data_IF_088708803165
#
_entry.id   IF_088708803165
#
_cell.length_a   1.000
_cell.length_b   1.000
_cell.length_c   1.000
_cell.angle_alpha   90.00
_cell.angle_beta   90.00
_cell.angle_gamma   90.00
#
_symmetry.space_group_name_H-M   'P 1'
#
loop_
_entity.id
_entity.type
_entity.pdbx_description
1 polymer ?
#
# COMPACT_ATOMS: atom_id res chain seq x y z
N UNK A 1 0.40 -32.92 -1.41
CA UNK A 1 1.25 -31.99 -0.96
C UNK A 1 0.54 -30.49 -0.87
N UNK A 2 0.29 -29.62 0.24
CA UNK A 2 -0.12 -28.47 0.08
C UNK A 2 0.45 -27.57 -0.85
N UNK A 3 0.00 -26.87 -1.94
CA UNK A 3 0.36 -26.51 -2.65
C UNK A 3 1.36 -24.86 -1.57
N UNK A 4 2.37 -24.16 -1.75
CA UNK A 4 2.44 -23.42 -1.10
C UNK A 4 1.81 -22.08 -1.79
N UNK A 5 0.75 -21.44 -0.98
CA UNK A 5 -0.04 -20.38 -0.99
C UNK A 5 0.97 -19.40 -1.04
N UNK A 6 1.29 -18.37 -2.22
CA UNK A 6 1.42 -17.51 -2.51
C UNK A 6 1.18 -16.70 -2.00
N UNK A 7 1.84 -15.67 -1.21
CA UNK A 7 1.43 -14.66 -0.23
C UNK A 7 1.49 -14.06 -1.44
N UNK A 8 0.24 -12.88 -1.46
CA UNK A 8 0.64 -11.86 -2.30
C UNK A 8 0.49 -10.20 -1.11
N UNK A 9 1.00 -9.55 -1.64
CA UNK A 9 2.04 -8.18 -1.08
C UNK A 9 1.73 -6.89 -1.63
N UNK A 10 0.90 -5.95 -1.55
CA UNK A 10 1.39 -4.61 -2.12
C UNK A 10 1.92 -3.87 -1.21
N UNK A 11 3.06 -3.11 -1.89
CA UNK A 11 3.51 -2.18 -1.02
C UNK A 11 3.68 -1.13 -1.66
N UNK A 12 3.54 0.25 -1.05
CA UNK A 12 4.32 1.31 -1.11
C UNK A 12 4.97 2.26 -0.16
N UNK A 13 6.67 2.45 -0.45
CA UNK A 13 7.49 2.88 0.48
C UNK A 13 7.44 4.01 0.41
N UNK A 14 7.16 5.11 1.37
CA UNK A 14 8.00 6.64 0.73
C UNK A 14 9.13 6.58 1.97
N UNK A 15 9.82 7.13 1.25
CA UNK A 15 11.50 7.41 2.40
C UNK A 15 12.44 8.44 1.45
N UNK A 16 12.91 9.24 2.63
CA UNK A 16 13.39 10.47 2.70
C UNK A 16 14.62 10.07 1.57
N UNK A 17 14.73 11.46 0.67
CA UNK A 17 15.64 11.33 -0.34
C UNK A 17 16.94 10.98 0.03
N UNK A 18 17.17 10.60 1.52
CA UNK A 18 19.06 10.37 1.71
C UNK A 18 17.90 9.62 2.80
N UNK A 19 18.25 8.02 2.65
CA UNK A 19 18.43 7.41 4.23
C UNK A 19 19.41 7.05 4.66
N UNK A 20 18.93 7.24 6.35
CA UNK A 20 20.78 6.79 7.08
C UNK A 20 21.45 5.42 7.08
N UNK A 21 22.10 5.33 7.19
CA UNK A 21 22.73 4.22 7.54
C UNK A 21 22.60 3.59 8.45
N UNK A 22 21.84 4.55 9.36
CA UNK A 22 21.54 3.91 10.76
C UNK A 22 20.22 2.93 11.08
N UNK A 23 20.40 1.61 10.92
CA UNK A 23 19.42 0.92 11.04
C UNK A 23 18.64 1.17 12.29
N UNK A 24 18.25 1.53 13.25
CA UNK A 24 17.79 1.94 14.61
C UNK A 24 16.78 3.32 14.38
N UNK A 25 16.94 3.91 13.62
CA UNK A 25 16.29 5.15 12.85
C UNK A 25 14.92 4.57 11.70
N UNK A 26 13.56 4.82 11.98
CA UNK A 26 12.69 4.56 11.00
C UNK A 26 12.04 6.03 10.72
N UNK A 27 12.13 6.23 9.70
CA UNK A 27 12.28 7.50 9.10
C UNK A 27 11.32 7.07 7.39
N UNK A 28 11.26 6.01 7.23
CA UNK A 28 10.24 5.40 6.28
C UNK A 28 8.81 5.19 6.20
N UNK A 29 8.12 5.49 5.44
CA UNK A 29 6.81 5.16 5.60
C UNK A 29 6.36 3.48 5.16
N UNK A 30 5.50 2.79 5.40
CA UNK A 30 5.40 1.83 4.57
C UNK A 30 3.69 1.48 4.50
N UNK A 31 3.34 1.58 3.25
CA UNK A 31 1.80 1.13 3.02
C UNK A 31 1.67 0.22 2.75
N UNK A 32 1.06 -0.49 3.09
CA UNK A 32 0.99 -2.12 2.58
C UNK A 32 -0.70 -2.61 2.36
N UNK A 33 -1.20 -3.31 1.65
CA UNK A 33 -2.04 -4.75 1.59
C UNK A 33 -1.28 -5.78 1.41
N UNK A 34 -2.47 -6.35 2.90
CA UNK A 34 -1.73 -7.75 3.07
C UNK A 34 -2.89 -8.30 3.35
N UNK A 35 -2.46 -10.00 2.93
CA UNK A 35 -3.66 -11.25 3.29
C UNK A 35 -3.26 -12.27 4.20
N UNK A 36 -1.98 -11.94 4.84
CA UNK A 36 -1.12 -12.72 5.79
C UNK A 36 -1.50 -13.23 7.17
N UNK A 37 -1.38 -14.85 7.52
CA UNK A 37 -2.20 -15.19 8.49
C UNK A 37 -1.12 -14.33 9.95
N UNK A 38 -1.92 -13.89 10.61
CA UNK A 38 -1.61 -13.18 11.66
C UNK A 38 -2.52 -13.72 13.00
N UNK A 39 -1.99 -13.42 14.44
CA UNK A 39 -3.04 -13.24 15.26
C UNK A 39 -3.54 -12.35 14.96
N UNK A 40 -5.51 -12.58 15.42
CA UNK A 40 -6.39 -11.73 15.64
C UNK A 40 -6.65 -11.54 14.23
N UNK A 41 -6.63 -11.72 13.09
CA UNK A 41 -7.01 -11.82 11.83
C UNK A 41 -8.05 -12.55 11.88
N UNK A 42 -8.91 -11.82 10.96
CA UNK A 42 -10.17 -12.09 10.34
C UNK A 42 -10.33 -12.78 9.30
N UNK A 43 -11.43 -14.33 8.89
CA UNK A 43 -11.07 -14.85 7.79
C UNK A 43 -12.02 -14.99 6.82
N UNK A 44 -12.11 -14.92 5.69
CA UNK A 44 -13.26 -14.80 5.06
C UNK A 44 -13.75 -16.32 5.12
N UNK A 45 -15.03 -16.43 4.12
CA UNK A 45 -15.78 -17.63 3.88
C UNK A 45 -14.93 -18.69 3.39
N UNK A 46 -13.79 -18.01 2.47
CA UNK A 46 -12.77 -19.48 2.09
C UNK A 46 -11.37 -19.84 3.26
N UNK A 47 -11.54 -19.26 4.29
CA UNK A 47 -10.86 -19.47 5.06
C UNK A 47 -9.44 -19.04 4.98
N UNK A 48 -9.58 -17.86 3.92
CA UNK A 48 -8.69 -16.99 4.17
C UNK A 48 -8.14 -16.22 4.51
N UNK A 49 -7.28 -15.16 5.17
CA UNK A 49 -6.89 -14.09 6.13
C UNK A 49 -7.60 -12.59 4.78
N UNK A 50 -8.58 -12.02 5.55
CA UNK A 50 -8.99 -10.82 5.09
C UNK A 50 -8.02 -10.04 4.47
N UNK A 51 -8.06 -9.51 3.47
CA UNK A 51 -7.45 -8.02 3.04
C UNK A 51 -7.68 -6.85 3.96
N UNK A 52 -6.34 -6.29 4.39
CA UNK A 52 -6.27 -5.54 4.85
C UNK A 52 -5.36 -4.28 4.79
N UNK A 53 -5.00 -2.81 4.92
CA UNK A 53 -4.51 -1.93 5.29
C UNK A 53 -3.49 -1.90 6.46
N UNK A 54 -2.13 -1.98 6.28
CA UNK A 54 -1.31 -1.51 7.35
C UNK A 54 -0.45 -0.28 7.07
N UNK A 55 -0.17 0.54 8.16
CA UNK A 55 0.77 1.02 8.03
C UNK A 55 1.77 1.58 8.92
N UNK A 56 2.63 1.61 8.74
CA UNK A 56 4.16 1.46 9.16
C UNK A 56 5.60 2.63 9.12
N UNK A 57 5.71 2.95 9.92
CA UNK A 57 6.95 3.31 10.15
C UNK A 57 8.28 2.42 10.15
N UNK A 58 9.35 2.52 9.09
CA UNK A 58 10.26 1.34 9.02
C UNK A 58 11.38 1.96 8.80
N UNK A 59 12.61 1.00 9.18
CA UNK A 59 13.87 1.28 8.30
C UNK A 59 13.71 0.97 6.81
N UNK A 60 14.14 1.61 5.83
CA UNK A 60 14.09 1.43 4.41
C UNK A 60 15.15 0.04 4.22
N UNK A 61 16.07 0.15 5.14
CA UNK A 61 17.70 -0.65 4.80
C UNK A 61 17.45 -2.19 5.45
N UNK A 62 16.78 -1.89 6.79
CA UNK A 62 16.70 -3.33 7.54
C UNK A 62 15.66 -4.38 7.05
N UNK A 63 14.14 -4.12 6.40
CA UNK A 63 13.59 -4.97 5.55
C UNK A 63 14.14 -5.90 4.81
N UNK A 64 13.93 -7.25 4.79
CA UNK A 64 14.43 -7.99 3.86
C UNK A 64 14.35 -8.34 2.07
N UNK A 65 14.88 -8.58 1.67
CA UNK A 65 15.52 -8.44 0.39
C UNK A 65 13.81 -8.50 -0.62
N UNK A 66 13.05 -7.52 -0.48
CA UNK A 66 11.82 -7.27 -1.55
C UNK A 66 12.07 -7.42 -2.79
N UNK A 67 11.79 -8.26 -3.62
CA UNK A 67 11.47 -8.64 -4.86
C UNK A 67 10.23 -7.55 -5.33
N UNK A 68 10.60 -6.75 -6.06
CA UNK A 68 9.66 -5.69 -6.12
C UNK A 68 9.16 -5.46 -7.76
N UNK A 69 8.62 -4.81 -8.32
CA UNK A 69 8.70 -3.66 -9.13
C UNK A 69 8.40 -2.05 -8.51
N UNK A 70 9.86 -1.23 -8.84
CA UNK A 70 9.64 -0.27 -8.25
C UNK A 70 8.65 1.12 -8.98
N UNK A 71 8.15 1.60 -8.65
CA UNK A 71 7.38 2.84 -9.31
C UNK A 71 8.08 4.02 -8.34
N UNK A 72 8.78 4.88 -8.99
CA UNK A 72 9.65 6.26 -8.07
C UNK A 72 8.47 7.22 -8.55
N UNK A 73 7.93 7.86 -7.75
CA UNK A 73 7.37 9.38 -7.68
C UNK A 73 8.22 10.19 -7.11
N UNK A 74 8.61 11.28 -7.14
CA UNK A 74 9.03 12.72 -6.75
C UNK A 74 8.00 13.54 -6.14
N UNK A 75 8.10 13.54 -4.55
CA UNK A 75 7.14 14.58 -4.28
C UNK A 75 7.99 15.62 -4.01
N UNK A 76 7.41 16.90 -3.64
CA UNK A 76 7.39 18.27 -3.75
C UNK A 76 8.73 18.23 -2.19
N UNK A 77 9.80 18.97 -2.42
CA UNK A 77 10.71 19.21 -1.74
C UNK A 77 10.40 19.94 -0.31
N UNK A 78 9.80 20.80 -0.56
CA UNK A 78 9.33 21.94 0.33
C UNK A 78 8.35 21.28 1.52
N UNK A 79 7.71 20.37 1.42
CA UNK A 79 6.79 19.75 2.08
C UNK A 79 7.90 18.72 3.13
N UNK A 80 7.74 18.77 4.39
CA UNK A 80 8.07 17.46 5.70
C UNK A 80 7.58 16.13 5.25
N UNK A 81 8.46 15.29 5.01
CA UNK A 81 8.00 13.83 5.02
C UNK A 81 7.03 13.26 5.69
N UNK A 82 6.53 13.97 6.67
CA UNK A 82 5.36 13.64 7.56
C UNK A 82 4.45 13.67 6.92
N UNK A 83 4.52 15.08 6.84
CA UNK A 83 3.21 15.73 5.95
C UNK A 83 2.51 14.83 4.27
N UNK A 84 3.78 14.78 3.68
CA UNK A 84 3.56 13.90 3.01
C UNK A 84 2.58 12.32 3.23
N UNK A 85 3.43 11.85 4.47
CA UNK A 85 2.81 10.45 4.64
C UNK A 85 1.77 10.80 4.92
N UNK A 86 1.31 11.36 5.81
CA UNK A 86 -0.10 11.51 5.85
C UNK A 86 -1.11 11.98 5.11
N UNK A 87 -0.34 12.45 3.71
CA UNK A 87 -1.87 12.87 2.75
C UNK A 87 -1.53 11.58 1.99
N UNK A 88 -0.81 10.83 1.68
CA UNK A 88 -1.02 9.27 1.10
C UNK A 88 -1.75 8.63 2.29
N UNK A 89 -1.44 8.56 3.59
CA UNK A 89 -2.48 7.17 4.23
C UNK A 89 -3.71 7.87 4.12
N UNK A 90 -4.57 8.76 4.22
CA UNK A 90 -5.45 9.58 4.14
C UNK A 90 -6.15 9.75 2.25
N UNK A 91 -5.43 8.73 1.56
CA UNK A 91 -5.81 8.75 0.44
C UNK A 91 -5.90 7.34 0.34
N UNK A 92 -5.07 6.68 0.93
CA UNK A 92 -5.23 4.96 0.25
C UNK A 92 -5.87 4.47 1.49
N UNK A 93 -6.25 5.34 2.93
CA UNK A 93 -7.40 4.30 3.80
C UNK A 93 -8.53 5.00 3.35
N UNK A 94 -9.04 5.51 2.23
CA UNK A 94 -10.06 5.88 1.55
C UNK A 94 -10.81 4.58 0.46
N UNK A 95 -9.26 4.19 0.20
CA UNK A 95 -9.37 2.88 -0.98
C UNK A 95 -9.71 1.66 -0.80
N UNK A 96 -11.41 1.17 -0.76
CA UNK A 96 -12.26 0.28 -0.84
C UNK A 96 -11.48 -0.95 -0.87
N UNK A 97 -11.43 -2.01 0.22
CA UNK A 97 -10.91 -3.09 -0.09
C UNK A 97 -12.36 -4.13 -0.53
N UNK A 98 -12.13 -4.54 -1.89
CA UNK A 98 -13.50 -4.99 -2.62
C UNK A 98 -12.50 -6.57 -2.56
N UNK A 99 -13.46 -7.43 -2.10
CA UNK A 99 -12.73 -8.77 -1.71
C UNK A 99 -13.98 -9.82 -2.54
N UNK A 100 -13.85 -11.02 -3.04
CA UNK A 100 -14.59 -11.65 -3.70
C UNK A 100 -15.56 -11.25 -4.46
N UNK A 101 -15.24 -10.61 -5.21
CA UNK A 101 -16.18 -9.14 -6.17
C UNK A 101 -15.31 -9.66 -7.66
N UNK A 102 -15.89 -10.56 -8.58
CA UNK A 102 -14.85 -10.66 -10.31
C UNK A 102 -15.12 -10.16 -10.67
N UNK A 103 -16.01 -9.09 -10.44
CA UNK A 103 -16.47 -7.29 -11.30
C UNK A 103 -15.38 -6.20 -11.33
N UNK A 104 -15.23 -6.40 -10.26
CA UNK A 104 -13.50 -5.19 -9.52
C UNK A 104 -13.05 -4.36 -10.35
N UNK A 105 -13.08 -3.45 -10.80
CA UNK A 105 -12.02 -3.25 -11.17
C UNK A 105 -11.13 -1.77 -10.28
N UNK A 106 -9.76 -1.45 -10.65
CA UNK A 106 -8.94 -0.25 -10.00
C UNK A 106 -9.47 1.28 -10.43
N UNK A 107 -10.03 1.00 -11.78
CA UNK A 107 -10.58 2.45 -12.18
C UNK A 107 -11.01 3.48 -11.87
N UNK A 108 -12.13 2.72 -11.00
CA UNK A 108 -13.51 3.45 -10.45
C UNK A 108 -12.78 4.86 -9.74
N UNK A 109 -11.57 4.86 -8.97
CA UNK A 109 -11.60 5.58 -7.55
C UNK A 109 -11.28 6.88 -8.00
N UNK A 110 -11.30 7.22 -8.94
CA UNK A 110 -10.92 8.52 -9.16
C UNK A 110 -11.94 9.38 -9.26
N UNK A 111 -13.48 9.17 -9.16
CA UNK A 111 -14.42 9.63 -9.56
C UNK A 111 -14.87 10.52 -8.49
N UNK A 112 -14.47 9.70 -6.85
CA UNK A 112 -15.35 10.26 -5.95
C UNK A 112 -14.33 11.30 -4.68
N UNK A 113 -13.33 11.67 -5.53
CA UNK A 113 -12.45 12.66 -4.90
C UNK A 113 -12.34 14.15 -5.58
N UNK A 114 -13.45 14.38 -6.62
CA UNK A 114 -14.03 15.82 -6.54
C UNK A 114 -13.25 16.61 -7.22
N UNK A 115 -12.28 15.60 -8.39
CA UNK A 115 -11.77 16.52 -9.41
C UNK A 115 -12.68 15.90 -10.88
N UNK A 116 -12.92 16.89 -11.63
CA UNK A 116 -13.54 16.84 -12.36
C UNK A 116 -12.65 16.73 -13.66
N UNK A 117 -12.36 15.97 -14.03
CA UNK A 117 -11.81 15.55 -15.46
C UNK A 117 -12.55 14.50 -16.04
N UNK A 118 -12.66 14.59 -17.46
CA UNK A 118 -13.50 14.27 -18.33
C UNK A 118 -13.69 12.86 -18.56
N UNK A 119 -14.87 11.99 -18.76
CA UNK A 119 -14.89 10.70 -19.30
C UNK A 119 -13.78 9.92 -19.86
N UNK A 120 -13.15 9.18 -19.63
CA UNK A 120 -12.76 8.14 -20.79
C UNK A 120 -13.58 7.96 -21.84
N UNK A 121 -13.78 7.77 -23.22
CA UNK A 121 -14.33 7.42 -24.03
C UNK A 121 -14.22 5.95 -24.44
N UNK A 122 -15.07 4.89 -24.11
CA UNK A 122 -15.02 3.69 -25.02
C UNK A 122 -15.02 3.69 -25.85
N UNK A 123 -13.17 2.84 -25.91
CA UNK A 123 -12.96 2.31 -27.19
C UNK A 123 -13.48 0.73 -26.92
#
# INVERSE_FOLDING_TARGET
MPRKKHRFHFALMLSPKQETRNTSVHDCHIYHTVNTIQSGVKFNLNGMPEWRYEHKVVNGLREGTVIGRVLIAKLPAHEPLVTQAGCIHDILVRVPFVQNDAQWNCLLLYELTGATLAQPRRL
#
